data_IF_527759884622
#
_entry.id   IF_527759884622
#
_cell.length_a   1.000
_cell.length_b   1.000
_cell.length_c   1.000
_cell.angle_alpha   90.00
_cell.angle_beta   90.00
_cell.angle_gamma   90.00
#
_symmetry.space_group_name_H-M   'P 1'
#
loop_
_entity.id
_entity.type
_entity.pdbx_description
1 polymer ?
#
# COMPACT_ATOMS: atom_id res chain seq x y z
N UNK A 1 -16.63 -44.52 32.48
CA UNK A 1 -15.17 -44.09 32.59
C UNK A 1 -14.14 -44.91 31.65
N UNK A 2 -13.49 -44.06 30.63
CA UNK A 2 -12.46 -44.87 29.75
C UNK A 2 -13.12 -45.02 28.52
N UNK A 3 -13.90 -44.22 27.81
CA UNK A 3 -14.25 -44.43 26.10
C UNK A 3 -14.75 -43.27 25.33
N UNK A 4 -14.77 -41.63 26.21
CA UNK A 4 -14.65 -40.74 25.92
C UNK A 4 -12.99 -39.58 25.21
N UNK A 5 -11.77 -40.72 25.70
CA UNK A 5 -10.58 -40.20 25.97
C UNK A 5 -10.15 -39.73 24.43
N UNK A 6 -10.94 -40.53 23.16
CA UNK A 6 -10.29 -40.18 21.55
C UNK A 6 -11.48 -38.67 21.65
N UNK A 7 -11.84 -37.75 22.46
CA UNK A 7 -11.53 -36.33 22.35
C UNK A 7 -10.87 -35.85 21.16
N UNK A 8 -11.34 -35.37 20.22
CA UNK A 8 -10.98 -34.38 19.50
C UNK A 8 -9.82 -34.66 19.40
N UNK A 9 -9.63 -35.71 17.79
CA UNK A 9 -8.05 -35.33 17.19
C UNK A 9 -8.17 -34.37 16.68
N UNK A 10 -7.81 -33.11 17.00
CA UNK A 10 -6.59 -32.22 16.41
C UNK A 10 -7.33 -31.46 15.25
N UNK A 11 -8.41 -30.76 15.23
CA UNK A 11 -8.67 -29.93 14.24
C UNK A 11 -8.00 -28.37 14.77
N UNK A 12 -6.96 -28.65 15.63
CA UNK A 12 -6.19 -27.83 16.09
C UNK A 12 -5.03 -27.48 15.31
N UNK A 13 -5.11 -26.23 14.48
CA UNK A 13 -3.96 -26.37 13.59
C UNK A 13 -4.04 -25.28 11.73
N UNK A 14 -5.41 -25.12 11.79
CA UNK A 14 -6.13 -24.76 10.72
C UNK A 14 -5.63 -23.08 11.16
N UNK A 15 -4.52 -22.64 11.42
CA UNK A 15 -4.06 -21.53 11.70
C UNK A 15 -4.12 -20.89 9.67
N UNK A 16 -5.25 -20.67 9.18
CA UNK A 16 -4.97 -20.03 7.79
C UNK A 16 -4.49 -18.76 7.99
N UNK A 17 -3.28 -18.65 7.85
CA UNK A 17 -2.56 -17.37 7.52
C UNK A 17 -3.30 -16.55 6.62
N UNK A 18 -4.16 -16.03 6.99
CA UNK A 18 -5.00 -15.21 5.86
C UNK A 18 -3.61 -14.19 5.34
N UNK A 19 -3.68 -14.53 4.31
CA UNK A 19 -2.29 -13.87 3.24
C UNK A 19 -2.99 -12.47 3.44
N UNK A 20 -1.95 -11.42 4.15
CA UNK A 20 -2.27 -9.97 3.98
C UNK A 20 -2.33 -9.35 2.92
N UNK A 21 -3.62 -9.30 2.03
CA UNK A 21 -3.80 -8.37 0.56
C UNK A 21 -3.07 -7.23 0.69
N UNK A 22 -2.17 -6.79 0.26
CA UNK A 22 -1.85 -5.37 -0.45
C UNK A 22 -1.82 -5.16 -1.85
N UNK A 23 -3.46 -4.01 -1.56
CA UNK A 23 -3.95 -3.69 -2.72
C UNK A 23 -3.48 -1.77 -2.88
N UNK A 24 -3.01 -1.59 -3.85
CA UNK A 24 -3.23 -0.05 -3.64
C UNK A 24 -3.53 -0.01 -5.72
N UNK A 25 -3.64 1.70 -5.46
CA UNK A 25 -3.89 2.33 -6.71
C UNK A 25 -3.67 3.32 -6.77
N UNK A 26 -2.40 3.53 -7.78
CA UNK A 26 -1.85 4.93 -7.93
C UNK A 26 -2.13 5.86 -8.99
N UNK A 27 -2.08 7.02 -8.74
CA UNK A 27 -2.72 7.66 -9.43
C UNK A 27 -1.87 8.80 -9.95
N UNK A 28 -1.48 8.76 -11.29
CA UNK A 28 -0.60 10.08 -11.74
C UNK A 28 -1.18 11.43 -12.74
N UNK A 29 -0.75 12.26 -11.85
CA UNK A 29 -0.88 13.58 -12.59
C UNK A 29 0.13 14.91 -12.91
N UNK A 30 -0.14 14.93 -14.35
CA UNK A 30 1.07 15.66 -15.67
C UNK A 30 0.41 17.00 -15.69
N UNK A 31 1.44 17.72 -16.12
CA UNK A 31 1.02 19.10 -16.68
C UNK A 31 0.98 19.04 -17.66
N UNK A 32 0.59 20.22 -18.32
CA UNK A 32 0.48 20.49 -20.39
C UNK A 32 1.37 20.07 -20.65
N UNK A 33 3.23 20.22 -20.15
CA UNK A 33 3.90 19.68 -20.74
C UNK A 33 4.72 17.89 -20.40
N UNK A 34 3.41 17.49 -20.28
CA UNK A 34 3.39 15.97 -19.55
C UNK A 34 4.70 15.98 -18.59
N UNK A 35 4.93 16.59 -17.87
CA UNK A 35 5.71 15.87 -16.85
C UNK A 35 5.43 15.89 -15.55
N UNK A 36 5.24 15.06 -14.85
CA UNK A 36 4.63 14.16 -13.75
C UNK A 36 4.65 15.53 -12.66
N UNK A 37 3.50 15.79 -12.27
CA UNK A 37 3.39 16.58 -10.81
C UNK A 37 3.18 16.23 -10.05
N UNK A 38 2.43 15.35 -9.57
CA UNK A 38 1.97 14.36 -8.62
C UNK A 38 1.71 13.00 -8.52
N UNK A 39 1.90 12.55 -7.43
CA UNK A 39 1.64 10.73 -6.84
C UNK A 39 0.74 10.86 -5.90
N UNK A 40 -0.60 10.02 -5.76
CA UNK A 40 -0.89 9.65 -4.87
C UNK A 40 -1.20 8.36 -5.31
N UNK A 41 -0.98 7.83 -4.10
CA UNK A 41 -1.07 6.19 -3.40
C UNK A 41 -2.60 6.57 -2.41
N UNK A 42 -3.69 5.11 -2.50
CA UNK A 42 -4.74 4.77 -1.52
C UNK A 42 -4.96 3.01 -2.05
N UNK A 43 -5.22 2.68 -1.30
CA UNK A 43 -5.47 1.38 -0.75
C UNK A 43 -4.88 0.94 0.61
N UNK A 44 -4.03 0.10 1.02
CA UNK A 44 -3.80 -0.60 1.85
C UNK A 44 -2.10 -0.03 2.44
N UNK A 45 -1.44 -0.45 2.00
CA UNK A 45 0.07 -0.11 2.66
C UNK A 45 0.15 1.42 3.06
N UNK A 46 0.18 1.97 1.52
CA UNK A 46 0.72 3.55 1.36
C UNK A 46 -0.43 4.10 1.69
N UNK A 47 -1.73 3.98 1.98
CA UNK A 47 -2.89 4.95 1.91
C UNK A 47 -2.56 5.91 2.33
N UNK A 48 -3.42 7.11 1.64
CA UNK A 48 -3.10 8.25 1.60
C UNK A 48 -1.56 9.36 1.31
N UNK A 49 -0.40 8.05 0.93
CA UNK A 49 0.94 8.63 0.82
C UNK A 49 0.73 9.58 -0.85
N UNK A 50 1.30 11.01 -0.72
CA UNK A 50 1.05 11.79 -1.62
C UNK A 50 2.68 12.10 -1.89
N UNK A 51 3.23 12.28 -3.21
CA UNK A 51 3.86 13.01 -3.71
C UNK A 51 3.89 13.88 -4.75
N UNK A 52 4.29 15.51 -4.88
CA UNK A 52 4.43 16.28 -4.95
C UNK A 52 6.04 17.09 -5.53
N UNK A 53 5.90 17.37 -7.29
CA UNK A 53 7.14 17.75 -7.59
C UNK A 53 6.80 18.85 -8.48
N UNK A 54 8.01 19.66 -8.10
CA UNK A 54 7.67 21.38 -8.56
C UNK A 54 9.10 21.13 -9.59
N UNK A 55 9.01 21.63 -10.61
CA UNK A 55 10.17 22.24 -11.84
C UNK A 55 10.03 23.83 -12.19
N UNK A 56 11.32 24.11 -12.62
CA UNK A 56 11.70 25.09 -13.29
C UNK A 56 11.61 25.50 -14.40
N UNK A 57 11.64 26.62 -15.37
CA UNK A 57 11.58 26.80 -16.68
C UNK A 57 12.55 25.74 -17.58
N UNK A 58 13.49 24.91 -16.91
CA UNK A 58 14.63 24.74 -17.92
C UNK A 58 14.14 23.15 -17.80
N UNK A 59 12.99 22.68 -17.16
CA UNK A 59 12.73 21.06 -16.75
C UNK A 59 13.89 20.52 -15.42
N UNK A 60 14.03 21.67 -15.41
CA UNK A 60 14.87 20.78 -13.80
C UNK A 60 13.56 20.72 -12.88
N UNK A 61 13.53 19.70 -12.38
CA UNK A 61 13.06 19.44 -10.79
C UNK A 61 13.50 19.82 -9.91
N UNK A 62 13.39 21.01 -9.09
CA UNK A 62 13.42 21.88 -7.89
C UNK A 62 13.34 21.26 -6.84
N UNK A 63 12.08 20.55 -6.63
CA UNK A 63 11.84 20.25 -5.40
C UNK A 63 10.71 18.56 -5.75
N UNK A 64 10.89 17.58 -4.75
CA UNK A 64 10.02 16.38 -4.20
C UNK A 64 9.79 16.71 -2.94
N UNK A 65 8.21 16.91 -2.24
CA UNK A 65 7.61 16.85 -1.52
C UNK A 65 6.64 15.12 -1.02
N UNK A 66 7.19 14.57 0.12
CA UNK A 66 6.48 13.41 -0.06
C UNK A 66 5.48 13.49 1.39
N UNK A 67 4.37 13.24 1.81
CA UNK A 67 3.56 13.37 2.89
C UNK A 67 2.50 11.99 2.96
N UNK A 68 2.56 12.13 4.39
CA UNK A 68 1.26 11.33 4.33
C UNK A 68 2.57 9.68 4.07
N UNK A 69 3.82 9.38 4.59
CA UNK A 69 4.55 8.17 4.43
C UNK A 69 4.03 7.92 6.21
N UNK A 70 4.26 6.27 6.49
CA UNK A 70 4.13 5.97 7.68
C UNK A 70 5.54 6.03 8.71
#
# INVERSE_FOLDING_TARGET
MRRIEKVILVIAGLVVAAAAVASETISYSYDARGRLVRVDHSGTVNNNVATNYVYDKADNRTNKTTTGAP
#
